data_IF_895431301920
#
_entry.id   IF_895431301920
#
_cell.length_a   1.000
_cell.length_b   1.000
_cell.length_c   1.000
_cell.angle_alpha   90.00
_cell.angle_beta   90.00
_cell.angle_gamma   90.00
#
_symmetry.space_group_name_H-M   'P 1'
#
loop_
_entity.id
_entity.type
_entity.pdbx_description
1 polymer ?
#
# COMPACT_ATOMS: atom_id res chain seq x y z
N UNK A 1 23.44 11.69 -27.80
CA UNK A 1 24.72 11.93 -26.40
C UNK A 1 23.57 11.64 -24.94
N UNK A 2 23.77 10.83 -24.39
CA UNK A 2 23.34 10.10 -22.90
C UNK A 2 22.13 11.20 -22.64
N UNK A 3 20.87 10.56 -22.63
CA UNK A 3 19.80 10.61 -21.51
C UNK A 3 20.33 10.01 -20.08
N UNK A 4 21.18 10.91 -18.85
CA UNK A 4 21.59 10.18 -18.37
C UNK A 4 19.93 10.42 -17.21
N UNK A 5 19.69 8.65 -17.32
CA UNK A 5 18.58 8.52 -16.42
C UNK A 5 19.08 8.50 -14.88
N UNK A 6 19.17 9.99 -14.22
CA UNK A 6 19.52 9.92 -12.68
C UNK A 6 18.69 9.28 -11.93
N UNK A 7 18.95 7.86 -11.41
CA UNK A 7 18.22 7.34 -10.63
C UNK A 7 18.47 7.82 -9.34
N UNK A 8 16.82 8.20 -9.00
CA UNK A 8 16.50 8.72 -7.99
C UNK A 8 16.99 8.19 -6.68
N UNK A 9 17.82 8.91 -5.95
CA UNK A 9 18.32 8.21 -4.25
C UNK A 9 17.53 7.82 -3.70
N UNK A 10 18.47 6.97 -2.47
CA UNK A 10 17.48 6.79 -1.30
C UNK A 10 17.00 7.58 -0.44
N UNK A 11 18.04 8.62 -0.72
CA UNK A 11 17.36 10.11 0.29
C UNK A 11 16.01 11.28 0.01
N UNK A 12 16.60 11.23 -1.61
CA UNK A 12 14.99 11.36 -2.10
C UNK A 12 13.61 10.94 -2.11
N UNK A 13 13.78 10.07 -2.54
CA UNK A 13 12.41 8.77 -2.08
C UNK A 13 11.99 9.04 -0.53
N UNK A 14 13.36 8.76 0.05
CA UNK A 14 12.60 9.49 1.43
C UNK A 14 12.17 10.49 1.87
N UNK A 15 12.72 11.71 1.11
CA UNK A 15 12.01 12.81 1.16
C UNK A 15 10.36 13.27 0.35
N UNK A 16 9.99 12.28 -0.67
CA UNK A 16 9.13 12.16 -1.59
C UNK A 16 7.81 11.16 -0.48
N UNK A 17 8.26 10.36 0.34
CA UNK A 17 7.64 9.46 0.84
C UNK A 17 7.32 9.99 2.54
N UNK A 18 7.70 11.04 2.77
CA UNK A 18 7.30 11.67 4.26
C UNK A 18 6.53 12.60 3.84
N UNK A 19 6.78 13.83 2.28
CA UNK A 19 5.90 14.47 2.18
C UNK A 19 4.62 14.03 2.06
N UNK A 20 4.41 12.75 1.39
CA UNK A 20 3.42 12.33 0.85
C UNK A 20 2.49 11.53 1.79
N UNK A 21 2.99 11.04 3.28
CA UNK A 21 2.87 10.47 4.35
C UNK A 21 2.37 12.24 5.35
N UNK A 22 2.70 12.81 5.17
CA UNK A 22 2.46 13.97 6.16
C UNK A 22 1.29 14.40 5.40
N UNK A 23 1.37 15.09 3.94
CA UNK A 23 -0.08 14.96 3.13
C UNK A 23 -1.58 14.19 3.90
N UNK A 24 -0.80 13.17 3.60
CA UNK A 24 -1.92 11.63 3.95
C UNK A 24 -2.55 12.00 5.60
N UNK A 25 -2.15 12.42 6.42
CA UNK A 25 -2.30 12.24 7.65
C UNK A 25 -2.75 13.88 7.63
N UNK A 26 -2.42 15.02 7.20
CA UNK A 26 -3.69 16.08 7.20
C UNK A 26 -5.10 15.98 6.50
N UNK A 27 -4.84 15.52 5.48
CA UNK A 27 -5.62 14.68 4.55
C UNK A 27 -6.57 13.62 4.74
N UNK A 28 -6.50 12.86 6.13
CA UNK A 28 -7.16 11.77 6.41
C UNK A 28 -8.51 10.85 6.10
N UNK A 29 -9.53 11.80 5.15
CA UNK A 29 -10.90 11.35 5.04
C UNK A 29 -10.65 11.61 3.58
N UNK A 30 -9.55 11.69 2.64
CA UNK A 30 -9.65 11.44 1.28
C UNK A 30 -9.46 10.31 0.85
N UNK A 31 -9.24 9.68 1.53
CA UNK A 31 -10.15 8.02 1.49
C UNK A 31 -10.87 7.41 1.06
N UNK A 32 -12.61 8.71 1.24
CA UNK A 32 -13.37 8.05 1.04
C UNK A 32 -14.13 8.76 -0.60
N UNK A 33 -12.82 9.50 -1.07
CA UNK A 33 -13.51 9.91 -2.46
C UNK A 33 -12.21 8.68 -3.64
N UNK A 34 -11.72 7.75 -3.28
CA UNK A 34 -10.91 7.02 -3.94
C UNK A 34 -11.85 6.14 -4.52
N UNK A 35 -11.46 5.66 -5.62
CA UNK A 35 -11.89 4.71 -6.10
C UNK A 35 -12.27 2.79 -5.13
N UNK A 36 -13.05 2.68 -5.18
CA UNK A 36 -13.29 1.89 -4.17
C UNK A 36 -12.98 0.31 -4.89
N UNK A 37 -13.10 0.38 -6.22
CA UNK A 37 -13.02 -0.95 -6.99
C UNK A 37 -11.24 -1.29 -7.06
N UNK A 38 -10.60 0.24 -7.05
CA UNK A 38 -9.38 -0.09 -7.62
C UNK A 38 -8.56 -0.17 -5.89
N UNK A 39 -9.35 -0.06 -4.86
CA UNK A 39 -8.79 -0.06 -3.35
C UNK A 39 -9.36 -1.46 -2.84
N UNK A 40 -10.17 -2.40 -3.40
CA UNK A 40 -10.02 -3.57 -3.46
C UNK A 40 -9.35 -4.41 -3.93
N UNK A 41 -8.53 -4.40 -4.90
CA UNK A 41 -7.43 -4.58 -5.98
C UNK A 41 -5.94 -5.17 -4.99
N UNK A 42 -6.38 -3.54 -4.56
CA UNK A 42 -4.55 -3.11 -3.70
C UNK A 42 -4.55 -4.11 -2.76
N UNK A 43 -6.04 -4.07 -1.86
CA UNK A 43 -6.03 -5.01 -0.57
C UNK A 43 -6.36 -5.86 -0.73
N UNK A 44 -6.71 -6.67 -1.55
CA UNK A 44 -7.31 -8.46 -2.04
C UNK A 44 -6.11 -8.50 -2.12
N UNK A 45 -5.18 -8.43 -3.14
CA UNK A 45 -3.82 -9.23 -3.48
C UNK A 45 -2.73 -9.80 -2.53
N UNK A 46 -3.07 -9.69 -1.00
CA UNK A 46 -2.52 -10.23 -0.06
C UNK A 46 -1.48 -8.88 0.69
N UNK A 47 -0.64 -8.93 1.35
CA UNK A 47 0.62 -8.12 1.85
C UNK A 47 1.45 -7.76 1.25
N UNK A 48 1.46 -6.73 0.50
CA UNK A 48 3.35 -6.82 -0.22
C UNK A 48 4.40 -6.93 0.25
N UNK A 49 4.68 -6.44 1.76
CA UNK A 49 5.85 -6.56 2.86
C UNK A 49 5.52 -6.87 3.90
N UNK A 50 6.54 -7.51 4.82
CA UNK A 50 6.30 -7.70 6.10
C UNK A 50 6.34 -6.03 7.23
N UNK A 51 6.90 -5.46 6.33
CA UNK A 51 6.85 -4.10 7.23
C UNK A 51 5.40 -4.01 8.12
N UNK A 52 5.47 -3.81 9.54
CA UNK A 52 4.91 -3.76 10.12
C UNK A 52 3.22 -2.11 10.16
N UNK A 53 4.09 -1.67 9.54
CA UNK A 53 2.79 -0.18 9.07
C UNK A 53 2.25 -0.56 7.94
N UNK A 54 3.17 -1.25 6.69
CA UNK A 54 2.39 -1.56 5.68
C UNK A 54 1.06 -2.71 6.11
N UNK A 55 1.68 -3.60 6.89
CA UNK A 55 1.01 -4.47 7.20
C UNK A 55 -0.69 -4.66 7.52
N UNK A 56 -0.31 -3.52 8.51
CA UNK A 56 -1.35 -2.75 9.33
C UNK A 56 -2.61 -1.86 8.35
N UNK A 57 -1.95 -0.75 7.41
CA UNK A 57 -2.29 -0.70 6.58
C UNK A 57 -3.70 -1.18 5.27
N UNK A 58 -2.57 -2.44 5.24
CA UNK A 58 -3.33 -2.75 4.69
C UNK A 58 -4.51 -4.10 5.04
N UNK A 59 -4.79 -4.28 6.46
CA UNK A 59 -5.56 -5.38 6.92
C UNK A 59 -6.27 -3.96 7.60
N UNK A 60 -6.46 -2.66 7.58
CA UNK A 60 -7.56 -1.63 7.96
C UNK A 60 -8.08 -1.02 6.59
N UNK A 61 -7.21 -1.51 5.42
CA UNK A 61 -7.43 -1.31 4.22
C UNK A 61 -8.92 -2.38 3.30
N UNK A 62 -8.97 -3.81 4.02
CA UNK A 62 -9.51 -4.66 3.65
C UNK A 62 -10.72 -4.63 4.98
N UNK A 63 -10.62 -4.38 5.86
CA UNK A 63 -12.16 -3.95 7.13
C UNK A 63 -12.48 -2.96 5.97
N UNK A 64 -11.82 -1.73 5.28
CA UNK A 64 -12.63 -0.76 5.28
C UNK A 64 -13.38 -0.95 3.93
N UNK A 65 -12.72 -1.74 3.05
CA UNK A 65 -13.55 -1.85 1.97
C UNK A 65 -14.33 -3.17 1.43
N UNK A 66 -14.61 -3.76 3.27
CA UNK A 66 -15.26 -5.00 3.35
C UNK A 66 -14.78 -6.39 2.76
N UNK A 67 -13.60 -6.78 2.58
CA UNK A 67 -12.77 -8.12 2.63
C UNK A 67 -12.73 -8.61 3.48
N UNK A 68 -12.60 -9.92 3.45
CA UNK A 68 -12.27 -10.78 4.82
C UNK A 68 -10.63 -11.16 4.73
N UNK A 69 -10.32 -10.94 6.30
CA UNK A 69 -8.74 -10.59 6.20
C UNK A 69 -8.27 -12.39 6.75
N UNK A 70 -9.24 -12.65 7.11
CA UNK A 70 -8.92 -13.97 7.33
C UNK A 70 -8.21 -15.04 5.66
N UNK A 71 -9.38 -15.00 4.44
CA UNK A 71 -8.97 -15.53 3.72
C UNK A 71 -7.82 -14.69 2.74
N UNK A 72 -7.91 -13.52 2.50
CA UNK A 72 -6.55 -12.72 1.89
C UNK A 72 -5.18 -13.17 3.00
N UNK A 73 -5.51 -13.47 4.12
CA UNK A 73 -3.80 -13.89 4.93
C UNK A 73 -3.84 -15.00 4.65
N UNK A 74 -4.66 -16.17 4.83
CA UNK A 74 -4.92 -17.49 4.13
C UNK A 74 -4.00 -17.74 3.16
N UNK A 75 -3.96 -16.93 2.12
CA UNK A 75 -3.66 -17.33 0.58
C UNK A 75 -2.51 -16.51 0.91
N UNK A 76 -1.57 -15.48 1.71
CA UNK A 76 -1.24 -14.22 1.21
C UNK A 76 0.64 -15.30 1.66
N UNK A 77 1.42 -15.11 0.58
CA UNK A 77 2.88 -15.43 0.28
C UNK A 77 3.68 -15.18 1.75
N UNK A 78 3.39 -14.53 1.89
CA UNK A 78 4.44 -13.79 3.70
C UNK A 78 3.47 -14.42 4.79
N UNK A 79 2.59 -15.23 4.55
CA UNK A 79 1.88 -15.41 6.05
C UNK A 79 2.82 -16.24 7.28
N UNK A 80 4.09 -16.70 6.63
CA UNK A 80 4.68 -17.47 7.08
C UNK A 80 5.35 -16.95 8.16
N UNK A 81 6.07 -15.57 7.64
CA UNK A 81 7.04 -14.50 8.21
C UNK A 81 6.45 -13.50 9.05
N UNK A 82 5.00 -13.38 8.89
CA UNK A 82 4.15 -12.00 9.36
C UNK A 82 3.64 -12.51 10.58
N UNK A 83 4.40 -11.63 11.58
CA UNK A 83 4.24 -10.82 13.11
C UNK A 83 2.67 -10.99 13.10
N UNK A 84 1.67 -10.40 11.96
CA UNK A 84 0.71 -10.23 12.12
C UNK A 84 -0.44 -10.83 11.32
N UNK A 85 -0.06 -12.05 10.81
CA UNK A 85 -0.65 -12.83 10.28
C UNK A 85 -2.35 -13.12 11.17
N UNK A 86 -3.22 -13.25 10.27
CA UNK A 86 -4.81 -13.44 11.04
C UNK A 86 -4.87 -12.36 11.67
N UNK A 87 -4.33 -11.15 12.10
CA UNK A 87 -4.72 -10.28 13.34
C UNK A 87 -5.65 -9.55 12.94
N UNK A 88 -7.01 -9.00 13.04
CA UNK A 88 -7.54 -8.07 12.44
C UNK A 88 -7.26 -6.84 12.74
N UNK A 89 -7.82 -5.84 11.80
CA UNK A 89 -7.69 -4.56 12.41
C UNK A 89 -8.29 -4.22 13.43
N UNK A 90 -8.39 -3.29 14.18
CA UNK A 90 -9.07 -2.26 15.46
C UNK A 90 -10.15 -2.01 14.78
N UNK A 91 -11.48 -2.07 15.07
CA UNK A 91 -12.59 -1.46 14.93
C UNK A 91 -12.50 -0.29 14.99
N UNK A 92 -11.66 0.50 16.06
CA UNK A 92 -11.72 2.17 16.43
C UNK A 92 -10.39 2.38 15.08
N UNK A 93 -9.70 1.83 14.76
CA UNK A 93 -8.62 2.04 13.93
C UNK A 93 -8.74 2.30 12.45
N UNK A 94 -10.58 2.65 11.55
CA UNK A 94 -10.92 2.95 10.25
C UNK A 94 -9.81 3.04 9.51
N UNK A 95 -9.78 2.95 7.89
CA UNK A 95 -8.87 2.86 7.08
C UNK A 95 -9.29 4.60 7.28
N UNK A 96 -7.53 5.45 6.61
CA UNK A 96 -7.63 6.62 6.33
C UNK A 96 -6.53 6.78 5.01
N UNK A 97 -6.67 8.07 4.91
CA UNK A 97 -5.69 8.32 3.49
C UNK A 97 -4.40 7.98 4.06
N UNK A 98 -3.81 7.88 5.07
CA UNK A 98 -2.29 7.70 5.51
C UNK A 98 -1.83 5.47 5.30
N UNK A 99 -3.02 5.35 4.95
CA UNK A 99 -3.18 3.92 5.26
C UNK A 99 -2.90 3.38 3.24
N UNK A 100 -3.93 4.32 2.53
CA UNK A 100 -3.83 4.18 0.98
C UNK A 100 -2.38 4.74 0.40
N UNK A 101 -1.82 5.84 0.95
CA UNK A 101 -0.36 6.18 0.76
C UNK A 101 0.45 5.55 1.21
N UNK A 102 0.26 4.54 2.22
CA UNK A 102 2.05 4.15 2.39
C UNK A 102 1.54 2.82 1.82
N UNK A 103 0.54 2.10 1.28
CA UNK A 103 0.31 1.10 -0.03
C UNK A 103 0.99 1.48 -1.46
N UNK A 104 0.11 2.38 -1.90
CA UNK A 104 0.64 3.67 -2.94
C UNK A 104 2.26 3.87 -3.19
N UNK A 105 3.10 3.67 -2.03
CA UNK A 105 3.85 4.34 -1.84
C UNK A 105 5.35 3.32 -1.56
N UNK A 106 4.82 1.94 -1.02
CA UNK A 106 5.28 0.70 -1.47
C UNK A 106 5.87 0.25 -2.19
N UNK A 107 4.37 0.53 -3.50
CA UNK A 107 4.67 -0.23 -5.13
C UNK A 107 5.59 1.11 -5.52
N UNK A 108 5.17 2.40 -5.78
CA UNK A 108 5.78 3.21 -6.45
C UNK A 108 7.07 3.76 -6.62
N UNK A 109 7.81 3.13 -5.28
CA UNK A 109 8.90 3.88 -4.84
C UNK A 109 9.93 2.31 -5.05
N UNK A 110 9.29 1.27 -5.01
CA UNK A 110 10.18 -0.37 -5.45
C UNK A 110 10.76 -0.02 -6.43
N UNK A 111 11.52 0.32 -7.33
CA UNK A 111 12.57 0.39 -8.06
C UNK A 111 13.29 0.90 -8.29
N UNK A 112 13.87 1.96 -6.46
CA UNK A 112 14.66 2.52 -6.20
C UNK A 112 15.23 1.70 -5.38
N UNK A 113 13.89 1.74 -4.06
CA UNK A 113 13.96 0.69 -2.83
C UNK A 113 13.35 -0.31 -2.66
N UNK A 114 13.58 -1.71 -3.17
CA UNK A 114 12.72 -3.32 -2.97
C UNK A 114 11.86 -2.99 -1.94
N UNK A 115 10.22 -2.85 -1.71
CA UNK A 115 9.74 -3.03 -0.49
C UNK A 115 8.66 -3.77 -1.20
N UNK A 116 8.41 -3.87 -1.84
CA UNK A 116 7.61 -5.70 -2.48
C UNK A 116 7.89 -6.74 -2.51
N UNK A 117 7.91 -7.47 -1.59
CA UNK A 117 8.18 -9.16 -1.44
C UNK A 117 7.35 -9.81 -1.86
N UNK A 118 6.06 -9.54 -1.68
CA UNK A 118 5.33 -10.45 -1.81
C UNK A 118 4.62 -10.67 -3.88
N UNK A 119 5.51 -11.65 -4.29
CA UNK A 119 5.30 -11.73 -5.93
C UNK A 119 3.96 -11.43 -6.53
N UNK A 120 3.10 -12.05 -5.40
CA UNK A 120 1.78 -12.52 -5.76
C UNK A 120 0.97 -10.89 -6.34
N UNK A 121 1.64 -10.04 -5.09
CA UNK A 121 1.08 -8.31 -5.41
C UNK A 121 1.22 -7.35 -6.61
N UNK A 122 2.27 -8.25 -7.49
CA UNK A 122 3.15 -7.72 -8.65
C UNK A 122 2.48 -8.03 -10.09
N UNK A 123 1.06 -7.96 -9.97
CA UNK A 123 0.48 -8.35 -11.26
C UNK A 123 -0.13 -7.00 -11.57
N UNK A 124 -0.30 -7.29 -12.91
CA UNK A 124 -0.60 -5.86 -13.82
C UNK A 124 -1.60 -5.08 -13.53
N UNK A 125 -2.56 -5.94 -12.77
CA UNK A 125 -3.56 -5.39 -12.55
C UNK A 125 -3.64 -4.42 -11.21
N UNK A 126 -2.95 -4.98 -10.47
CA UNK A 126 -2.32 -4.11 -9.14
C UNK A 126 -1.83 -2.82 -9.40
N UNK A 127 -0.79 -2.97 -10.61
CA UNK A 127 -0.09 -1.59 -10.73
C UNK A 127 -1.05 -0.96 -11.62
N UNK A 128 -1.70 -1.40 -12.52
CA UNK A 128 -2.68 -0.48 -12.98
C UNK A 128 -3.85 0.12 -12.21
N UNK A 129 -3.96 -0.29 -10.81
CA UNK A 129 -4.94 0.14 -9.06
C UNK A 129 -3.91 1.11 -8.84
N UNK A 130 -3.06 1.18 -8.46
CA UNK A 130 -1.94 1.73 -8.06
C UNK A 130 -1.59 3.08 -8.94
N UNK A 131 -1.32 3.13 -10.16
CA UNK A 131 -1.05 4.04 -10.96
C UNK A 131 -2.83 4.64 -11.31
N UNK A 132 -3.78 4.28 -10.96
CA UNK A 132 -5.02 5.25 -11.16
C UNK A 132 -5.07 6.00 -9.65
N UNK A 133 -5.08 5.13 -8.52
CA UNK A 133 -5.58 5.74 -7.13
C UNK A 133 -4.27 6.82 -6.82
N UNK A 134 -3.05 6.55 -7.44
CA UNK A 134 -2.08 7.61 -7.13
C UNK A 134 -2.81 8.91 -7.58
N UNK A 135 -2.68 8.81 -9.16
CA UNK A 135 -3.74 10.28 -9.77
C UNK A 135 -4.75 10.60 -9.08
N UNK A 136 -5.61 9.53 -8.59
CA UNK A 136 -6.67 10.43 -7.54
C UNK A 136 -6.51 10.87 -5.83
N UNK A 137 -4.67 10.75 -5.62
CA UNK A 137 -4.54 10.87 -4.30
C UNK A 137 -3.82 12.61 -4.52
N UNK A 138 -3.02 12.83 -5.57
CA UNK A 138 -2.46 14.11 -5.47
C UNK A 138 -3.25 15.21 -6.53
#
# INVERSE_FOLDING_TARGET
GETANQLMTSIESNHIRTACLNFARHRFTLVRYLSKKDLKVIAGCGCPSTDRKVVNSGKRLRAYVGIDEANVCGTCNLRGKCERAYAQAREEEGARTIDVMRILLTYGLDSISPTVENRACQTKFVEDSVRKLLRESV
#
